data_IF_838193430443
#
_entry.id   IF_838193430443
#
_cell.length_a   1.000
_cell.length_b   1.000
_cell.length_c   1.000
_cell.angle_alpha   90.00
_cell.angle_beta   90.00
_cell.angle_gamma   90.00
#
_symmetry.space_group_name_H-M   'P 1'
#
loop_
_entity.id
_entity.type
_entity.pdbx_description
1 polymer ?
#
# COMPACT_ATOMS: atom_id res chain seq x y z
N UNK A 1 -2.13 -31.77 54.55
CA UNK A 1 -2.91 -31.75 53.04
C UNK A 1 -2.82 -30.54 52.68
N UNK A 2 -2.24 -30.54 51.26
CA UNK A 2 -2.03 -29.49 50.69
C UNK A 2 -2.94 -28.98 49.71
N UNK A 3 -3.88 -27.97 50.30
CA UNK A 3 -4.86 -27.58 49.36
C UNK A 3 -4.70 -27.34 48.00
N UNK A 4 -5.55 -27.73 46.76
CA UNK A 4 -5.66 -27.56 45.45
C UNK A 4 -6.27 -26.56 45.16
N UNK A 5 -5.83 -25.31 44.49
CA UNK A 5 -6.45 -23.82 44.62
C UNK A 5 -6.82 -24.57 43.05
N UNK A 6 -7.91 -23.69 42.71
CA UNK A 6 -8.74 -23.87 41.43
C UNK A 6 -8.08 -23.46 40.05
N UNK A 7 -6.74 -21.65 40.62
CA UNK A 7 -5.70 -21.87 39.52
C UNK A 7 -4.70 -23.00 39.23
N UNK A 8 -4.13 -23.90 40.04
CA UNK A 8 -3.43 -25.50 39.96
C UNK A 8 -4.13 -26.17 39.45
N UNK A 9 -5.53 -26.46 39.67
CA UNK A 9 -6.26 -27.22 38.93
C UNK A 9 -6.56 -26.52 37.35
N UNK A 10 -6.66 -25.82 37.03
CA UNK A 10 -6.84 -24.93 35.77
C UNK A 10 -5.61 -25.53 35.15
N UNK A 11 -4.86 -24.60 35.82
CA UNK A 11 -3.08 -25.41 34.96
C UNK A 11 -3.01 -26.50 34.50
N UNK A 12 -3.33 -27.53 35.55
CA UNK A 12 -3.09 -28.87 35.11
C UNK A 12 -4.26 -29.49 34.10
N UNK A 13 -5.00 -29.02 34.01
CA UNK A 13 -6.40 -29.20 32.71
C UNK A 13 -5.73 -28.61 31.66
N UNK A 14 -5.36 -27.39 31.85
CA UNK A 14 -4.84 -27.27 30.24
C UNK A 14 -3.40 -27.45 29.97
N UNK A 15 -2.35 -27.81 30.50
CA UNK A 15 -1.44 -28.78 30.52
C UNK A 15 -1.76 -30.05 29.89
N UNK A 16 -2.92 -30.46 30.84
CA UNK A 16 -3.53 -31.71 30.19
C UNK A 16 -3.67 -31.86 28.71
N UNK A 17 -4.81 -31.26 28.37
CA UNK A 17 -5.34 -30.86 26.93
C UNK A 17 -4.25 -30.28 25.96
N UNK A 18 -3.40 -29.50 26.08
CA UNK A 18 -2.32 -29.24 25.16
C UNK A 18 -1.25 -30.83 25.14
N UNK A 19 -1.13 -31.67 26.27
CA UNK A 19 -0.77 -32.82 26.05
C UNK A 19 -1.21 -33.58 25.33
N UNK A 20 -2.65 -34.18 25.35
CA UNK A 20 -3.86 -34.51 24.49
C UNK A 20 -3.44 -34.72 22.89
N UNK A 21 -3.55 -32.40 22.78
CA UNK A 21 -3.34 -32.37 21.32
C UNK A 21 -2.13 -32.57 20.65
N UNK A 22 -0.89 -32.84 21.49
CA UNK A 22 0.56 -33.18 20.97
C UNK A 22 0.69 -34.52 20.65
N UNK A 23 -0.11 -35.02 21.64
CA UNK A 23 -0.05 -37.10 21.44
C UNK A 23 -0.79 -37.19 19.78
N UNK A 24 -2.23 -36.18 19.99
CA UNK A 24 -2.85 -36.43 18.47
C UNK A 24 -1.86 -36.72 17.57
N UNK A 25 -1.58 -35.15 17.27
CA UNK A 25 -1.05 -34.88 16.39
C UNK A 25 0.35 -35.55 16.23
N UNK A 26 1.13 -36.61 17.28
CA UNK A 26 2.39 -36.87 16.65
C UNK A 26 2.19 -38.44 16.69
N UNK A 27 0.78 -38.75 16.66
CA UNK A 27 0.23 -40.04 16.13
C UNK A 27 0.09 -40.39 15.07
N UNK A 28 -0.89 -38.60 14.26
CA UNK A 28 -1.07 -38.77 12.94
C UNK A 28 0.15 -38.18 12.32
N UNK A 29 1.30 -38.32 12.78
CA UNK A 29 3.02 -38.05 12.48
C UNK A 29 3.37 -38.55 11.97
N UNK A 30 3.62 -39.86 13.44
CA UNK A 30 4.06 -41.30 13.39
C UNK A 30 3.44 -42.18 12.24
N UNK A 31 2.30 -41.81 12.15
CA UNK A 31 1.52 -42.93 11.09
C UNK A 31 2.00 -42.21 9.52
N UNK A 32 2.67 -41.42 9.38
CA UNK A 32 3.20 -40.76 7.94
C UNK A 32 4.09 -41.50 7.45
N UNK A 33 5.49 -41.31 8.94
CA UNK A 33 6.88 -41.58 8.45
C UNK A 33 7.72 -42.52 9.12
N UNK A 34 7.65 -43.69 8.63
CA UNK A 34 8.26 -45.30 8.70
C UNK A 34 9.65 -44.63 8.18
N UNK A 35 10.40 -43.88 8.96
CA UNK A 35 11.87 -43.79 8.37
C UNK A 35 12.86 -43.03 9.58
N UNK A 36 13.86 -42.92 10.65
CA UNK A 36 14.71 -42.63 11.06
C UNK A 36 14.43 -41.60 11.72
N UNK A 37 15.52 -42.63 12.84
CA UNK A 37 16.04 -41.31 14.46
C UNK A 37 16.80 -40.42 14.31
N UNK A 38 16.52 -39.75 15.44
CA UNK A 38 17.21 -38.27 15.64
C UNK A 38 16.43 -38.17 17.57
N UNK A 39 17.87 -37.51 17.84
CA UNK A 39 17.66 -37.02 19.51
C UNK A 39 16.39 -36.62 20.12
N UNK A 40 15.73 -36.48 21.12
CA UNK A 40 14.63 -35.98 21.86
C UNK A 40 14.74 -34.17 21.62
N UNK A 41 15.42 -33.07 21.78
CA UNK A 41 15.85 -31.84 21.30
C UNK A 41 15.66 -31.30 20.03
N UNK A 42 16.01 -32.37 18.74
CA UNK A 42 15.62 -31.81 17.53
C UNK A 42 14.43 -32.22 17.26
N UNK A 43 13.63 -32.92 17.91
CA UNK A 43 12.60 -33.53 17.58
C UNK A 43 11.60 -32.67 18.28
N UNK A 44 12.01 -31.88 19.33
CA UNK A 44 11.42 -30.82 19.51
C UNK A 44 11.15 -29.46 19.22
N UNK A 45 12.10 -29.30 18.73
CA UNK A 45 12.03 -28.52 17.42
C UNK A 45 11.79 -28.21 16.58
N UNK A 46 12.26 -29.24 15.21
CA UNK A 46 11.22 -29.78 14.39
C UNK A 46 9.75 -29.68 14.46
N UNK A 47 9.29 -30.53 15.48
CA UNK A 47 7.75 -30.38 15.73
C UNK A 47 7.34 -28.52 16.06
N UNK A 48 7.83 -27.99 17.23
CA UNK A 48 7.89 -26.92 16.84
C UNK A 48 7.73 -26.30 15.67
N UNK A 49 8.75 -26.45 15.02
CA UNK A 49 8.65 -25.35 13.60
C UNK A 49 7.73 -26.28 12.31
N UNK A 50 7.30 -27.44 12.49
CA UNK A 50 6.02 -27.99 11.77
C UNK A 50 4.52 -27.85 12.63
N UNK A 51 5.10 -26.85 13.87
CA UNK A 51 3.59 -26.69 14.55
C UNK A 51 4.01 -25.10 14.12
N UNK A 52 4.36 -23.98 13.81
CA UNK A 52 4.67 -23.37 13.19
C UNK A 52 4.44 -23.35 12.16
N UNK A 53 4.28 -23.83 11.15
CA UNK A 53 4.37 -24.05 9.77
C UNK A 53 3.18 -24.59 9.49
N UNK A 54 2.48 -25.37 10.50
CA UNK A 54 0.87 -25.85 10.33
C UNK A 54 -0.17 -24.66 11.08
N UNK A 55 0.93 -23.92 11.52
CA UNK A 55 -0.15 -22.45 11.68
C UNK A 55 -0.36 -21.85 10.76
N UNK A 56 1.33 -21.27 10.02
CA UNK A 56 1.46 -20.85 9.02
C UNK A 56 0.07 -21.43 7.78
N UNK A 57 0.37 -22.37 7.81
CA UNK A 57 -0.95 -22.87 6.70
C UNK A 57 -2.41 -22.86 7.32
N UNK A 58 -2.68 -22.76 8.47
CA UNK A 58 -3.86 -22.44 9.18
C UNK A 58 -3.82 -20.87 9.39
N UNK A 59 -3.04 -19.63 9.01
CA UNK A 59 -3.72 -18.72 9.21
C UNK A 59 -4.74 -18.42 8.63
N UNK A 60 -6.06 -17.83 8.81
CA UNK A 60 -7.95 -17.28 8.24
C UNK A 60 -6.80 -16.23 7.73
N UNK A 61 -7.65 -15.44 6.75
CA UNK A 61 -7.04 -14.72 5.93
C UNK A 61 -7.19 -13.28 6.53
N UNK A 62 -7.65 -13.23 7.38
CA UNK A 62 -7.91 -12.23 8.66
C UNK A 62 -6.66 -12.17 9.16
N UNK A 63 -5.62 -12.81 9.81
CA UNK A 63 -4.76 -13.14 11.19
C UNK A 63 -3.66 -13.05 9.57
N UNK A 64 -3.99 -13.48 8.23
CA UNK A 64 -2.39 -13.41 7.43
C UNK A 64 -2.63 -11.89 6.37
N UNK A 65 -4.05 -11.16 6.65
CA UNK A 65 -3.63 -9.65 6.47
C UNK A 65 -2.70 -9.27 7.56
N UNK A 66 -3.25 -9.50 8.43
CA UNK A 66 -2.79 -8.73 9.67
C UNK A 66 -1.31 -8.58 9.63
N UNK A 67 -0.73 -10.07 9.65
CA UNK A 67 0.65 -10.53 9.48
C UNK A 67 1.66 -9.93 8.12
N UNK A 68 1.09 -9.86 7.18
CA UNK A 68 1.77 -9.97 5.98
C UNK A 68 1.08 -8.96 5.40
N UNK A 69 0.10 -8.27 5.47
CA UNK A 69 -0.35 -6.94 4.86
C UNK A 69 -0.83 -7.17 3.69
N UNK A 70 -1.22 -8.34 3.37
CA UNK A 70 -2.10 -8.90 1.53
C UNK A 70 -2.76 -10.00 2.39
N UNK A 71 -3.84 -10.00 1.87
CA UNK A 71 -4.42 -11.26 1.81
C UNK A 71 -3.92 -12.55 0.66
N UNK A 72 -4.20 -13.42 1.33
CA UNK A 72 -3.82 -15.18 0.63
C UNK A 72 -3.66 -14.94 -1.04
N UNK A 73 -4.75 -14.80 -1.29
CA UNK A 73 -5.09 -14.87 -2.50
C UNK A 73 -4.39 -14.33 -3.48
N UNK A 74 -3.57 -12.43 -3.14
CA UNK A 74 -3.11 -11.82 -3.72
C UNK A 74 -1.82 -12.15 -2.99
N UNK A 75 -1.38 -12.71 -2.16
CA UNK A 75 -0.21 -13.28 -2.11
C UNK A 75 0.22 -14.29 -3.01
N UNK A 76 -0.99 -15.38 -2.93
CA UNK A 76 -0.74 -16.60 -4.16
C UNK A 76 -0.36 -15.97 -5.49
N UNK A 77 -0.99 -14.73 -6.05
CA UNK A 77 -0.90 -14.84 -7.52
C UNK A 77 0.70 -13.64 -7.33
N UNK A 78 1.11 -13.10 -6.43
CA UNK A 78 2.33 -12.37 -6.58
C UNK A 78 3.43 -13.27 -6.56
N UNK A 79 3.16 -14.55 -5.70
CA UNK A 79 3.86 -15.75 -5.90
C UNK A 79 4.23 -15.82 -7.57
N UNK A 80 2.80 -16.14 -7.83
CA UNK A 80 3.12 -16.99 -9.16
C UNK A 80 3.73 -15.93 -10.22
N UNK A 81 3.72 -14.51 -10.52
CA UNK A 81 4.17 -14.16 -11.35
C UNK A 81 5.76 -13.90 -11.05
N UNK A 82 6.56 -14.05 -9.61
CA UNK A 82 7.88 -13.50 -9.56
C UNK A 82 8.48 -14.68 -9.62
N UNK A 83 8.05 -16.27 -8.99
CA UNK A 83 8.41 -17.43 -8.75
C UNK A 83 9.65 -17.73 -9.91
N UNK A 84 9.55 -17.53 -11.13
CA UNK A 84 10.79 -17.75 -12.08
C UNK A 84 11.31 -17.04 -12.02
N UNK A 85 11.72 -15.66 -11.47
CA UNK A 85 12.96 -14.57 -11.38
C UNK A 85 13.84 -14.95 -11.25
N UNK A 86 15.12 -15.09 -12.10
CA UNK A 86 16.27 -15.42 -11.63
C UNK A 86 17.17 -15.15 -10.53
N UNK A 87 16.68 -14.52 -9.86
CA UNK A 87 17.38 -14.12 -8.57
C UNK A 87 17.51 -15.28 -7.50
N UNK A 88 15.80 -15.75 -7.52
CA UNK A 88 15.46 -16.95 -7.14
C UNK A 88 16.22 -18.01 -6.74
N UNK A 89 17.61 -18.43 -8.04
CA UNK A 89 17.94 -19.07 -8.87
C UNK A 89 19.69 -19.18 -8.30
N UNK A 90 20.14 -20.41 -7.45
CA UNK A 90 21.22 -20.80 -7.55
C UNK A 90 22.12 -21.60 -8.40
N UNK A 91 23.46 -20.96 -8.51
CA UNK A 91 24.53 -22.46 -9.25
C UNK A 91 24.75 -23.35 -8.36
N UNK A 92 24.10 -23.75 -7.78
CA UNK A 92 24.02 -24.87 -6.36
C UNK A 92 23.38 -26.07 -6.68
N UNK A 93 24.26 -26.92 -6.05
CA UNK A 93 23.46 -28.25 -6.07
C UNK A 93 22.20 -28.30 -4.89
N UNK A 94 21.99 -27.22 -4.05
CA UNK A 94 21.18 -27.08 -2.76
C UNK A 94 20.38 -26.40 -3.34
N UNK A 95 18.70 -26.84 -3.21
CA UNK A 95 17.77 -25.84 -3.76
C UNK A 95 17.73 -24.74 -3.11
N UNK A 96 17.24 -23.50 -3.75
CA UNK A 96 16.77 -22.26 -2.64
C UNK A 96 15.51 -22.75 -2.03
N UNK A 97 15.58 -21.52 -0.53
CA UNK A 97 14.40 -21.70 0.09
C UNK A 97 13.23 -21.34 -0.85
N UNK A 98 11.81 -21.80 -0.78
CA UNK A 98 10.85 -21.26 -1.42
C UNK A 98 10.15 -19.99 -1.64
N UNK A 99 9.96 -19.10 -2.80
CA UNK A 99 9.93 -17.85 -2.98
C UNK A 99 8.98 -17.15 -2.39
N UNK A 100 8.14 -18.15 -1.83
CA UNK A 100 6.83 -17.78 -1.23
C UNK A 100 7.43 -17.47 0.68
N UNK A 101 8.08 -18.12 0.91
CA UNK A 101 8.44 -17.79 2.31
C UNK A 101 9.58 -16.69 2.23
N UNK A 102 10.25 -16.17 1.12
CA UNK A 102 11.25 -15.82 1.01
C UNK A 102 10.74 -14.00 1.22
N UNK A 103 9.19 -14.02 0.22
CA UNK A 103 8.29 -13.07 -0.04
C UNK A 103 7.71 -12.68 1.62
N UNK A 104 7.07 -13.45 2.46
CA UNK A 104 6.81 -13.94 3.88
C UNK A 104 7.64 -12.87 4.39
N UNK A 105 8.89 -12.91 4.53
CA UNK A 105 9.96 -12.28 5.15
C UNK A 105 9.67 -11.03 4.78
N UNK A 106 9.89 -10.64 3.81
CA UNK A 106 9.98 -8.66 2.88
C UNK A 106 8.86 -8.77 3.36
N UNK A 107 7.75 -9.16 3.27
CA UNK A 107 6.36 -8.60 3.52
C UNK A 107 5.68 -8.40 4.94
N UNK A 108 6.13 -9.57 5.44
CA UNK A 108 6.10 -8.56 7.61
C UNK A 108 7.33 -7.75 7.60
N UNK A 109 8.46 -7.50 7.39
CA UNK A 109 9.46 -6.52 7.32
C UNK A 109 8.64 -5.15 6.88
N UNK A 110 8.32 -5.11 5.88
CA UNK A 110 7.40 -3.97 5.26
C UNK A 110 6.33 -3.67 5.86
N UNK A 111 6.05 -4.57 6.59
CA UNK A 111 4.19 -4.25 7.29
C UNK A 111 4.41 -4.49 8.95
N UNK A 112 5.70 -4.44 8.93
CA UNK A 112 5.91 -3.53 10.83
C UNK A 112 6.75 -2.24 10.67
N UNK A 113 6.47 -1.62 11.94
CA UNK A 113 7.51 -0.51 11.91
C UNK A 113 8.43 -0.27 13.23
N UNK A 114 9.26 0.08 13.79
CA UNK A 114 10.36 0.45 14.59
C UNK A 114 11.06 -0.95 14.83
N UNK A 115 10.91 -1.26 16.20
CA UNK A 115 11.64 -2.71 16.61
C UNK A 115 11.15 -3.95 16.12
N UNK A 116 9.94 -4.29 15.47
CA UNK A 116 9.66 -4.77 14.92
C UNK A 116 9.81 -5.42 13.55
N UNK A 117 9.88 -4.25 12.78
CA UNK A 117 10.67 -4.47 11.34
C UNK A 117 12.77 -4.66 11.52
N UNK A 118 13.58 -4.94 12.73
CA UNK A 118 14.68 -4.99 13.07
C UNK A 118 15.08 -6.28 12.05
N UNK A 119 16.10 -6.58 12.21
CA UNK A 119 16.55 -7.92 11.23
C UNK A 119 16.56 -8.89 12.20
N UNK A 120 17.21 -8.89 13.13
CA UNK A 120 17.42 -9.54 14.80
C UNK A 120 15.81 -10.63 15.01
N UNK A 121 15.14 -9.09 15.26
CA UNK A 121 13.35 -9.44 15.53
C UNK A 121 12.81 -10.65 14.30
N UNK A 122 12.80 -10.38 13.02
CA UNK A 122 12.79 -10.83 11.82
C UNK A 122 13.62 -12.69 12.16
N UNK A 123 14.67 -12.46 12.40
CA UNK A 123 15.28 -13.20 12.07
C UNK A 123 14.87 -14.52 13.16
N UNK A 124 14.95 -14.23 14.48
CA UNK A 124 14.45 -15.03 15.73
C UNK A 124 12.75 -15.18 15.14
N UNK A 125 12.15 -14.73 14.54
CA UNK A 125 10.19 -14.94 14.20
C UNK A 125 10.19 -15.93 13.11
N UNK A 126 11.65 -15.68 12.26
CA UNK A 126 11.25 -16.68 10.91
C UNK A 126 12.37 -17.92 11.12
N UNK A 127 13.21 -18.23 12.47
CA UNK A 127 13.94 -19.34 12.43
C UNK A 127 14.95 -19.32 10.95
N UNK A 128 15.74 -17.94 11.06
CA UNK A 128 16.78 -17.90 9.91
C UNK A 128 17.56 -17.01 10.55
N UNK A 129 18.89 -16.93 10.03
CA UNK A 129 20.34 -15.86 10.10
C UNK A 129 19.69 -14.92 10.01
N UNK A 130 20.04 -13.66 10.63
CA UNK A 130 20.05 -12.34 10.44
C UNK A 130 20.43 -11.90 8.02
N UNK A 131 22.12 -12.32 8.24
CA UNK A 131 21.87 -12.23 6.60
C UNK A 131 20.91 -12.56 5.96
N UNK A 132 20.35 -13.63 6.21
CA UNK A 132 19.14 -14.43 5.39
C UNK A 132 17.97 -13.41 5.22
N UNK A 133 17.74 -12.81 6.02
CA UNK A 133 16.37 -11.74 6.02
C UNK A 133 16.61 -10.68 5.14
N UNK A 134 18.03 -9.94 5.27
CA UNK A 134 18.80 -9.06 4.29
C UNK A 134 18.91 -9.90 2.70
N UNK A 135 18.55 -11.20 2.31
CA UNK A 135 19.28 -11.57 1.29
C UNK A 135 17.72 -11.61 0.53
N UNK A 136 16.65 -12.60 1.46
CA UNK A 136 15.02 -12.76 1.05
C UNK A 136 14.84 -11.25 0.89
N UNK A 137 14.62 -10.05 1.29
CA UNK A 137 14.56 -8.78 1.31
C UNK A 137 14.82 -7.86 -0.49
N UNK A 138 15.81 -8.25 -0.60
CA UNK A 138 16.83 -7.64 -1.47
C UNK A 138 16.53 -8.59 -2.91
N UNK A 139 15.79 -10.12 -3.00
CA UNK A 139 15.68 -10.65 -3.96
C UNK A 139 14.56 -10.41 -4.49
N UNK A 140 13.31 -10.43 -3.46
CA UNK A 140 12.06 -9.83 -3.44
C UNK A 140 11.62 -8.74 -4.19
N UNK A 141 12.34 -8.02 -3.73
CA UNK A 141 12.33 -6.22 -3.84
C UNK A 141 12.77 -6.31 -5.34
N UNK A 142 13.74 -6.80 -6.03
CA UNK A 142 14.12 -6.72 -7.56
C UNK A 142 13.09 -7.74 -7.89
N UNK A 143 12.72 -8.85 -7.85
CA UNK A 143 11.77 -9.49 -8.73
C UNK A 143 10.16 -8.64 -8.43
N UNK A 144 10.09 -8.07 -7.95
CA UNK A 144 8.70 -7.33 -7.85
C UNK A 144 9.21 -6.08 -8.54
N UNK A 145 10.12 -5.34 -8.57
CA UNK A 145 10.63 -4.34 -9.46
C UNK A 145 10.77 -4.45 -10.66
N UNK A 146 10.97 -6.08 -10.72
CA UNK A 146 11.40 -6.70 -12.41
C UNK A 146 9.63 -6.23 -13.27
N UNK A 147 8.88 -6.24 -12.66
CA UNK A 147 7.26 -6.64 -12.68
C UNK A 147 6.79 -5.03 -12.99
N UNK A 148 7.79 -3.97 -12.59
CA UNK A 148 7.39 -2.37 -12.83
C UNK A 148 6.62 -2.43 -14.00
N UNK A 149 8.13 -2.68 -14.94
CA UNK A 149 7.41 -2.29 -16.69
C UNK A 149 6.26 -3.17 -17.40
N UNK A 150 6.17 -4.15 -17.04
CA UNK A 150 4.83 -5.57 -17.30
C UNK A 150 3.29 -4.40 -16.57
N UNK A 151 3.62 -4.04 -15.17
CA UNK A 151 2.64 -3.64 -14.12
C UNK A 151 2.51 -2.39 -14.38
N UNK A 152 3.35 -1.03 -14.56
CA UNK A 152 3.11 0.27 -14.91
C UNK A 152 3.19 0.64 -16.22
N UNK A 153 3.71 0.16 -17.18
CA UNK A 153 3.49 0.63 -18.57
C UNK A 153 2.22 0.33 -18.81
N UNK A 154 1.33 0.06 -18.33
CA UNK A 154 -0.21 -0.06 -18.43
C UNK A 154 -1.21 1.48 -18.38
N UNK A 155 -0.45 1.99 -17.98
CA UNK A 155 -1.63 3.26 -18.04
C UNK A 155 -0.76 4.61 -18.62
N UNK A 156 0.20 4.57 -19.55
CA UNK A 156 0.02 4.54 -20.94
C UNK A 156 -0.63 4.24 -21.96
N UNK A 157 -1.57 2.92 -22.35
CA UNK A 157 -1.87 2.48 -22.99
C UNK A 157 -2.84 1.14 -22.55
N UNK A 158 -3.86 1.53 -21.16
CA UNK A 158 -4.98 1.14 -21.34
C UNK A 158 -6.13 2.00 -21.54
N UNK A 159 -7.21 1.49 -21.54
CA UNK A 159 -8.29 2.67 -23.02
C UNK A 159 -8.91 3.04 -21.36
N UNK A 160 -7.96 4.14 -21.62
CA UNK A 160 -8.41 5.73 -21.21
C UNK A 160 -9.94 6.02 -20.59
N UNK A 161 -10.22 5.37 -22.39
CA UNK A 161 -11.80 5.87 -22.81
C UNK A 161 -12.84 5.04 -21.56
N UNK A 162 -12.37 3.81 -21.36
CA UNK A 162 -13.34 3.18 -20.73
C UNK A 162 -13.05 3.71 -18.81
N UNK A 163 -11.68 3.91 -18.50
CA UNK A 163 -12.11 4.44 -17.26
C UNK A 163 -12.87 5.87 -17.41
N UNK A 164 -12.87 6.52 -18.06
CA UNK A 164 -13.43 7.66 -18.09
C UNK A 164 -15.24 7.58 -17.85
N UNK A 165 -15.48 6.41 -18.83
CA UNK A 165 -16.67 6.18 -19.04
C UNK A 165 -17.31 5.67 -17.46
N UNK A 166 -16.51 4.66 -16.61
CA UNK A 166 -16.99 4.44 -15.45
C UNK A 166 -16.90 5.54 -15.03
N UNK A 167 -16.03 6.38 -14.60
CA UNK A 167 -15.91 7.54 -13.95
C UNK A 167 -17.41 8.54 -14.27
N UNK A 168 -17.41 8.63 -15.06
CA UNK A 168 -18.36 9.64 -15.61
C UNK A 168 -19.73 8.74 -14.88
N UNK A 169 -19.99 7.59 -15.15
CA UNK A 169 -20.82 6.84 -14.76
C UNK A 169 -21.31 6.67 -13.01
N UNK A 170 -20.36 6.67 -12.19
CA UNK A 170 -20.80 6.73 -11.17
C UNK A 170 -20.18 8.12 -10.01
N UNK A 171 -19.63 8.78 -10.95
CA UNK A 171 -19.20 10.54 -10.09
C UNK A 171 -19.71 11.60 -10.77
N UNK A 172 -20.06 11.61 -12.04
CA UNK A 172 -20.32 12.67 -12.99
C UNK A 172 -18.94 13.41 -13.57
N UNK A 173 -18.08 12.71 -12.99
CA UNK A 173 -16.90 13.53 -13.57
C UNK A 173 -16.55 13.17 -14.82
N UNK A 174 -16.80 13.88 -16.02
CA UNK A 174 -16.86 13.39 -17.52
C UNK A 174 -14.98 13.63 -17.56
N UNK A 175 -15.07 12.58 -18.64
CA UNK A 175 -13.52 12.35 -19.24
C UNK A 175 -12.37 12.67 -18.23
N UNK A 176 -12.56 12.22 -17.06
CA UNK A 176 -11.95 12.16 -16.20
C UNK A 176 -11.05 11.09 -15.94
N UNK A 177 -9.90 10.61 -16.39
CA UNK A 177 -9.07 9.44 -16.34
C UNK A 177 -8.54 9.28 -15.08
N UNK A 178 -8.33 9.74 -14.00
CA UNK A 178 -7.66 9.25 -12.78
C UNK A 178 -7.86 10.62 -11.73
N UNK A 179 -7.61 10.06 -10.45
CA UNK A 179 -7.06 11.07 -9.72
C UNK A 179 -5.86 11.33 -8.75
N UNK A 180 -5.67 12.45 -9.04
CA UNK A 180 -4.00 12.70 -8.40
C UNK A 180 -3.75 13.29 -7.52
N UNK A 181 -2.69 12.87 -6.36
CA UNK A 181 -2.54 13.81 -5.37
C UNK A 181 -0.98 13.04 -4.84
N UNK A 182 -0.49 14.45 -3.96
CA UNK A 182 0.80 14.12 -3.46
C UNK A 182 0.59 13.55 -2.30
N UNK A 183 1.32 11.78 -1.81
CA UNK A 183 1.41 11.38 -0.60
C UNK A 183 3.05 11.67 0.35
N UNK A 184 2.85 11.67 1.61
CA UNK A 184 4.41 12.06 1.92
C UNK A 184 4.68 10.62 2.79
N UNK A 185 6.05 10.05 2.18
CA UNK A 185 5.99 8.53 2.58
C UNK A 185 7.30 8.81 3.93
N UNK A 186 6.81 8.73 4.59
CA UNK A 186 7.78 8.93 6.38
C UNK A 186 9.27 8.22 6.11
N UNK A 187 10.33 8.96 6.54
CA UNK A 187 11.87 8.24 6.64
C UNK A 187 11.70 7.85 8.15
N UNK A 188 12.28 6.75 8.36
CA UNK A 188 12.46 5.98 9.54
C UNK A 188 13.62 6.95 10.26
N UNK A 189 14.62 7.08 9.83
CA UNK A 189 15.96 7.93 10.36
C UNK A 189 15.78 9.00 9.74
N UNK A 190 16.43 10.57 10.28
CA UNK A 190 16.61 11.79 9.29
C UNK A 190 18.02 11.61 8.73
N UNK A 191 17.69 11.83 7.54
CA UNK A 191 19.09 11.67 6.22
C UNK A 191 20.24 12.55 6.62
N UNK A 192 21.23 11.71 6.24
CA UNK A 192 22.67 12.03 6.30
C UNK A 192 23.18 13.19 5.98
N UNK A 193 22.71 13.68 4.49
CA UNK A 193 22.54 14.45 3.37
C UNK A 193 21.59 15.33 3.19
N UNK A 194 21.38 16.65 3.53
CA UNK A 194 20.35 17.66 3.50
C UNK A 194 19.45 17.18 4.20
N UNK A 195 19.31 16.81 5.64
CA UNK A 195 18.15 16.46 6.33
C UNK A 195 17.21 17.67 6.29
N UNK A 196 17.55 18.91 5.87
CA UNK A 196 16.20 20.17 6.07
C UNK A 196 15.31 20.00 5.11
N UNK A 197 15.90 19.41 3.79
CA UNK A 197 15.13 19.31 2.64
C UNK A 197 14.31 18.45 2.64
N UNK A 198 14.51 17.16 3.47
CA UNK A 198 13.47 16.25 3.59
C UNK A 198 12.71 16.37 4.90
N UNK A 199 12.54 17.32 5.52
CA UNK A 199 11.70 17.86 6.88
C UNK A 199 10.23 18.69 6.11
N UNK A 200 9.46 17.77 6.28
CA UNK A 200 7.80 18.14 5.78
C UNK A 200 7.71 19.51 6.99
N UNK A 201 6.69 20.45 6.23
CA UNK A 201 5.44 21.00 6.95
C UNK A 201 4.22 20.47 7.82
N UNK A 202 4.45 18.44 7.82
CA UNK A 202 4.03 17.55 8.64
C UNK A 202 4.75 17.41 10.32
N UNK A 203 6.13 17.94 9.71
CA UNK A 203 6.65 17.71 10.97
C UNK A 203 7.66 16.53 11.32
N UNK A 204 7.92 15.94 10.42
CA UNK A 204 8.47 14.66 9.96
C UNK A 204 9.48 15.00 8.90
N UNK A 205 10.19 13.54 8.74
CA UNK A 205 11.46 13.43 7.60
C UNK A 205 10.72 12.48 6.47
N UNK A 206 10.57 12.73 5.31
CA UNK A 206 9.88 11.95 4.49
C UNK A 206 10.05 12.42 3.23
N UNK A 207 10.10 11.68 2.27
CA UNK A 207 9.97 11.59 0.51
C UNK A 207 8.70 11.96 0.08
N UNK A 208 7.96 13.00 -0.55
CA UNK A 208 7.10 13.50 -1.61
C UNK A 208 7.08 12.58 -2.72
N UNK A 209 6.02 12.15 -3.07
CA UNK A 209 5.48 11.01 -3.92
C UNK A 209 3.97 11.80 -4.48
N UNK A 210 4.20 11.81 -5.54
CA UNK A 210 3.00 11.88 -6.29
C UNK A 210 2.42 11.23 -7.11
N UNK A 211 0.97 10.54 -6.93
CA UNK A 211 0.13 9.19 -7.41
C UNK A 211 -0.77 9.82 -8.23
N UNK A 212 -1.05 9.28 -9.61
CA UNK A 212 -2.27 9.17 -9.95
C UNK A 212 -3.03 7.51 -9.73
N UNK A 213 -4.34 7.41 -9.26
CA UNK A 213 -4.91 6.26 -9.08
C UNK A 213 -6.56 6.38 -10.13
N UNK A 214 -6.72 4.98 -10.80
CA UNK A 214 -8.25 4.91 -11.40
C UNK A 214 -9.31 4.72 -10.41
N UNK A 215 -10.31 4.64 -10.83
CA UNK A 215 -11.66 4.27 -9.96
C UNK A 215 -12.06 2.94 -9.40
N UNK A 216 -10.88 1.97 -10.03
CA UNK A 216 -10.97 1.13 -9.31
C UNK A 216 -9.61 0.84 -8.26
N UNK A 217 -9.19 2.13 -7.77
CA UNK A 217 -7.87 2.36 -7.30
C UNK A 217 -6.53 1.88 -7.46
N UNK A 218 -6.30 1.35 -8.17
CA UNK A 218 -5.57 1.06 -9.08
C UNK A 218 -4.79 2.22 -9.46
N UNK A 219 -3.28 2.05 -8.79
CA UNK A 219 -1.77 3.17 -9.36
C UNK A 219 -1.37 3.06 -10.68
N UNK A 220 -1.85 4.00 -11.39
CA UNK A 220 -1.15 4.56 -12.88
C UNK A 220 -0.46 5.05 -13.34
N UNK A 221 0.23 6.34 -12.23
CA UNK A 221 1.17 6.49 -12.20
C UNK A 221 1.72 7.14 -10.99
N UNK A 222 3.09 7.02 -10.62
CA UNK A 222 3.38 7.63 -9.59
C UNK A 222 5.31 8.35 -9.85
N UNK A 223 5.57 9.37 -9.11
CA UNK A 223 6.30 9.93 -9.36
C UNK A 223 7.27 10.09 -7.81
N UNK A 224 8.28 8.96 -7.13
CA UNK A 224 8.81 9.30 -6.14
C UNK A 224 10.25 9.88 -5.94
N UNK A 225 10.57 9.87 -4.69
CA UNK A 225 11.99 10.39 -4.57
C UNK A 225 12.45 11.94 -4.54
N UNK A 226 11.26 13.10 -4.92
CA UNK A 226 11.40 14.41 -4.29
C UNK A 226 11.36 14.52 -2.47
N UNK A 227 11.96 15.30 -2.07
CA UNK A 227 12.26 16.03 -0.53
C UNK A 227 10.93 16.66 0.00
N UNK A 228 10.72 15.89 1.31
CA UNK A 228 9.84 16.21 2.06
C UNK A 228 8.95 17.55 1.82
N UNK A 229 9.95 19.29 1.92
CA UNK A 229 9.36 19.90 1.82
C UNK A 229 8.91 20.27 0.73
N UNK A 230 9.00 19.78 -0.78
CA UNK A 230 8.39 19.86 -1.96
C UNK A 230 6.92 19.91 -1.91
N UNK A 231 6.47 21.00 -2.62
CA UNK A 231 4.74 20.90 -2.96
C UNK A 231 4.37 20.32 -4.18
N UNK A 232 3.34 19.68 -4.01
CA UNK A 232 2.80 18.98 -5.01
C UNK A 232 2.86 19.24 -6.55
N UNK A 233 2.48 21.43 -6.26
CA UNK A 233 2.57 21.79 -7.48
C UNK A 233 4.31 21.81 -8.21
N UNK A 234 4.96 21.34 -7.28
CA UNK A 234 6.66 21.72 -8.23
C UNK A 234 7.17 19.51 -8.43
N UNK A 235 6.13 18.42 -7.76
CA UNK A 235 6.40 17.26 -8.53
C UNK A 235 5.14 17.66 -9.91
N UNK A 236 4.69 17.91 -9.94
CA UNK A 236 3.32 18.12 -11.00
C UNK A 236 4.44 18.85 -12.21
N UNK A 237 5.03 20.34 -11.87
CA UNK A 237 5.79 20.67 -13.16
C UNK A 237 6.67 19.80 -13.91
N UNK A 238 6.97 19.12 -12.68
CA UNK A 238 8.18 17.92 -12.90
C UNK A 238 7.93 16.58 -13.60
N UNK A 239 6.82 15.89 -13.56
CA UNK A 239 6.24 14.99 -14.18
C UNK A 239 6.11 15.01 -15.55
N UNK A 240 6.12 13.69 -15.50
CA UNK A 240 5.63 13.11 -17.33
C UNK A 240 4.48 13.34 -17.69
N UNK A 241 3.09 13.40 -16.82
CA UNK A 241 1.79 13.87 -17.54
C UNK A 241 2.11 15.25 -17.52
N UNK A 242 3.07 16.55 -17.12
CA UNK A 242 3.30 17.49 -17.36
C UNK A 242 3.85 17.99 -19.09
N UNK A 243 4.80 17.02 -18.97
CA UNK A 243 6.16 17.33 -19.65
C UNK A 243 5.78 16.79 -20.92
N UNK A 244 5.18 15.72 -20.60
CA UNK A 244 4.54 14.72 -22.33
C UNK A 244 3.15 15.42 -22.05
N UNK A 245 2.34 16.26 -21.98
CA UNK A 245 1.07 16.31 -21.73
C UNK A 245 0.24 15.58 -23.29
N UNK A 246 0.89 16.51 -24.56
CA UNK A 246 0.45 16.38 -25.73
C UNK A 246 0.32 14.06 -26.14
N UNK A 247 1.03 14.00 -25.24
CA UNK A 247 1.11 12.65 -26.01
C UNK A 247 0.79 11.50 -24.70
N UNK A 248 0.22 12.17 -23.98
CA UNK A 248 -0.56 11.24 -22.66
C UNK A 248 -1.78 11.45 -22.11
N UNK A 249 -2.57 12.80 -23.34
CA UNK A 249 -3.50 13.22 -22.56
C UNK A 249 -4.54 13.40 -24.47
N UNK A 250 -5.63 12.76 -24.42
CA UNK A 250 -6.44 13.10 -26.09
C UNK A 250 -7.56 14.62 -24.75
N UNK A 251 -7.94 15.34 -25.96
CA UNK A 251 -8.31 16.54 -25.95
C UNK A 251 -9.56 16.55 -25.10
N UNK A 252 -9.72 17.35 -23.67
CA UNK A 252 -10.58 17.26 -23.22
C UNK A 252 -10.76 16.17 -21.80
N UNK A 253 -9.71 15.03 -21.84
CA UNK A 253 -9.29 14.21 -20.58
C UNK A 253 -8.86 15.10 -19.27
N UNK A 254 -9.10 14.89 -18.45
CA UNK A 254 -8.25 15.54 -17.23
C UNK A 254 -8.17 14.59 -16.23
N UNK A 255 -7.59 15.09 -15.26
CA UNK A 255 -7.04 14.42 -13.81
C UNK A 255 -8.33 15.33 -13.01
N UNK A 256 -8.72 14.89 -11.95
CA UNK A 256 -8.96 15.48 -10.71
C UNK A 256 -8.11 15.92 -9.29
N UNK A 257 -7.96 16.67 -8.99
CA UNK A 257 -6.50 16.96 -8.23
C UNK A 257 -7.48 18.05 -6.59
N UNK A 258 -6.51 17.53 -5.18
CA UNK A 258 -6.24 18.51 -4.49
C UNK A 258 -6.64 20.05 -4.92
N UNK A 259 -7.14 20.46 -4.07
CA UNK A 259 -7.18 22.63 -3.92
C UNK A 259 -5.75 22.67 -4.41
N UNK A 260 -4.32 21.97 -3.65
CA UNK A 260 -2.77 22.38 -3.63
C UNK A 260 -2.71 22.45 -5.58
N UNK A 261 -3.32 21.82 -6.43
CA UNK A 261 -2.93 22.03 -7.84
C UNK A 261 -3.21 23.27 -7.81
N UNK A 262 -2.25 23.61 -9.48
CA UNK A 262 -2.73 24.48 -10.24
C UNK A 262 -4.23 24.56 -11.09
N UNK A 263 -4.52 25.01 -11.84
CA UNK A 263 -5.60 25.09 -12.70
C UNK A 263 -4.95 24.78 -13.84
N UNK A 264 -4.88 23.93 -14.76
CA UNK A 264 -3.95 23.61 -15.75
C UNK A 264 -5.49 22.79 -16.63
N UNK A 265 -4.98 22.84 -18.17
CA UNK A 265 -5.78 22.32 -19.28
C UNK A 265 -6.21 20.82 -18.80
N UNK A 266 -5.45 20.01 -18.41
CA UNK A 266 -5.43 18.66 -17.88
C UNK A 266 -5.53 18.24 -16.61
N UNK A 267 -5.54 19.45 -15.72
CA UNK A 267 -5.94 19.32 -14.30
C UNK A 267 -6.88 20.13 -13.48
N UNK A 268 -7.56 19.49 -12.74
CA UNK A 268 -8.88 20.17 -12.55
C UNK A 268 -8.72 20.12 -10.94
N UNK A 269 -8.34 21.10 -9.93
CA UNK A 269 -8.31 20.91 -8.72
C UNK A 269 -9.25 21.15 -8.04
N UNK A 270 -9.63 20.90 -6.84
CA UNK A 270 -10.76 21.17 -5.81
C UNK A 270 -10.30 23.02 -5.89
N UNK A 271 -11.65 23.70 -4.98
CA UNK A 271 -12.09 24.67 -5.12
C UNK A 271 -11.45 24.96 -3.51
N UNK A 272 -10.16 26.30 -3.77
CA UNK A 272 -9.78 26.52 -2.51
C UNK A 272 -11.13 27.37 -1.77
N UNK A 273 -10.63 27.67 -0.35
CA UNK A 273 -11.87 28.36 0.50
C UNK A 273 -10.81 29.69 -0.09
N UNK A 274 -11.23 31.03 -0.20
CA UNK A 274 -11.13 32.20 0.14
C UNK A 274 -10.87 32.77 1.32
N UNK A 275 -9.59 33.51 1.36
CA UNK A 275 -9.61 34.12 2.51
C UNK A 275 -10.72 35.02 2.91
N UNK A 276 -10.96 35.03 4.61
CA UNK A 276 -11.54 35.61 4.84
C UNK A 276 -13.28 35.75 4.64
N UNK A 277 -13.49 34.55 3.60
CA UNK A 277 -15.07 34.21 3.34
C UNK A 277 -15.81 33.02 3.42
N UNK A 278 -16.88 32.60 3.63
CA UNK A 278 -17.44 31.15 3.59
C UNK A 278 -17.21 31.02 1.96
N UNK A 279 -16.91 29.40 2.28
CA UNK A 279 -17.20 28.52 0.72
C UNK A 279 -18.75 28.80 0.44
N UNK A 280 -18.66 29.35 -1.13
CA UNK A 280 -19.95 29.18 -1.67
C UNK A 280 -20.94 27.84 -1.32
N UNK A 281 -21.75 27.56 -1.15
CA UNK A 281 -22.61 26.51 -1.11
C UNK A 281 -22.00 25.17 -2.16
N UNK A 282 -22.24 25.55 -3.49
CA UNK A 282 -21.82 25.05 -4.50
C UNK A 282 -20.91 23.87 -4.45
N UNK A 283 -19.93 25.02 -4.36
CA UNK A 283 -18.60 24.62 -4.40
C UNK A 283 -18.19 23.62 -3.25
N UNK A 284 -18.85 23.93 -2.06
CA UNK A 284 -18.64 22.97 -0.74
C UNK A 284 -19.56 21.73 -1.20
N UNK A 285 -20.47 21.53 -1.55
CA UNK A 285 -20.92 20.06 -2.53
C UNK A 285 -19.61 19.34 -3.50
N UNK A 286 -19.57 20.42 -4.21
CA UNK A 286 -18.19 19.40 -5.05
C UNK A 286 -17.18 19.38 -4.09
N UNK A 287 -16.38 20.25 -3.64
CA UNK A 287 -15.59 19.41 -2.82
C UNK A 287 -15.91 18.22 -1.91
N UNK A 288 -17.10 18.33 -1.79
CA UNK A 288 -17.38 17.33 -0.27
C UNK A 288 -17.94 15.76 -1.28
N UNK A 289 -18.24 16.04 -2.31
CA UNK A 289 -18.47 15.01 -3.35
C UNK A 289 -17.25 14.13 -4.13
N UNK A 290 -16.67 15.44 -3.71
CA UNK A 290 -14.46 14.72 -4.11
C UNK A 290 -14.00 14.31 -3.68
N UNK A 291 -14.03 14.87 -1.93
CA UNK A 291 -13.34 13.99 -0.62
C UNK A 291 -14.46 12.73 -0.44
N UNK A 292 -15.22 12.70 -0.57
CA UNK A 292 -15.74 11.00 -0.73
C UNK A 292 -15.24 10.20 -1.53
N UNK A 293 -15.34 10.80 -2.63
CA UNK A 293 -14.78 9.75 -3.93
C UNK A 293 -13.25 9.65 -3.15
N UNK A 294 -11.95 10.92 -2.92
CA UNK A 294 -11.12 10.72 -2.43
C UNK A 294 -10.52 9.86 -1.58
N UNK A 295 -11.63 10.34 -0.11
CA UNK A 295 -11.36 9.31 0.99
C UNK A 295 -11.28 8.21 0.97
N UNK A 296 -11.67 7.42 -0.21
CA UNK A 296 -11.94 5.75 -0.57
C UNK A 296 -11.35 5.45 -1.84
N UNK A 297 -10.14 6.50 -2.25
CA UNK A 297 -9.05 5.84 -3.16
C UNK A 297 -7.90 6.29 -2.62
N UNK A 298 -7.91 7.10 -1.30
CA UNK A 298 -6.33 7.77 -1.20
C UNK A 298 -5.72 6.81 0.14
N UNK A 299 -6.18 5.91 0.88
CA UNK A 299 -5.33 4.94 1.98
C UNK A 299 -5.33 3.63 1.10
N UNK A 300 -5.95 3.56 0.55
CA UNK A 300 -5.56 2.09 -0.87
C UNK A 300 -4.68 1.97 -1.17
N UNK A 301 -4.04 3.38 -1.85
CA UNK A 301 -3.19 3.27 -3.00
C UNK A 301 -1.80 3.57 -2.68
N UNK A 302 -1.59 3.20 -1.15
CA UNK A 302 -0.01 4.11 -1.01
C UNK A 302 1.09 2.88 -0.22
N UNK A 303 0.59 1.49 -1.34
CA UNK A 303 1.97 1.10 -0.83
C UNK A 303 1.57 -0.08 -1.89
N UNK A 304 2.50 0.12 -2.46
CA UNK A 304 3.07 -0.76 -4.30
C UNK A 304 2.59 -2.59 -3.74
N UNK A 305 1.71 -2.72 -2.83
CA UNK A 305 1.32 -3.90 -2.83
C UNK A 305 -0.36 -3.96 -2.82
N UNK A 306 -0.81 -2.68 -3.23
CA UNK A 306 -1.93 -2.66 -3.43
C UNK A 306 -3.02 -2.97 -4.73
N UNK A 307 -1.96 -2.87 -5.76
CA UNK A 307 -2.50 -3.80 -7.00
C UNK A 307 -3.03 -5.03 -7.04
N UNK A 308 -2.33 -6.31 -5.58
CA UNK A 308 -2.64 -7.54 -5.58
C UNK A 308 -4.09 -7.35 -4.81
N UNK A 309 -4.38 -6.65 -4.00
CA UNK A 309 -5.34 -6.01 -2.43
C UNK A 309 -6.96 -5.90 -3.28
N UNK A 310 -6.85 -5.79 -4.68
CA UNK A 310 -8.42 -5.11 -5.18
C UNK A 310 -9.27 -5.94 -5.17
N UNK A 311 -9.36 -7.17 -4.52
CA UNK A 311 -10.27 -8.57 -4.46
C UNK A 311 -10.60 -8.46 -2.52
N UNK A 312 -9.98 -7.35 -1.94
CA UNK A 312 -10.37 -7.11 -0.27
C UNK A 312 -11.80 -6.28 -0.30
N UNK A 313 -13.02 -6.87 0.18
CA UNK A 313 -13.78 -6.30 0.72
C UNK A 313 -13.80 -5.45 2.28
N UNK A 314 -12.79 -6.13 2.64
CA UNK A 314 -12.91 -5.20 4.34
C UNK A 314 -11.96 -4.08 4.15
N UNK A 315 -12.95 -3.22 5.29
CA UNK A 315 -12.68 -2.07 4.75
C UNK A 315 -11.17 -1.33 6.13
N UNK A 316 -9.80 -1.51 5.27
CA UNK A 316 -9.29 -0.41 6.60
C UNK A 316 -9.60 0.26 7.07
N UNK A 317 -9.95 0.85 8.19
CA UNK A 317 -10.25 1.65 9.22
C UNK A 317 -9.09 2.50 9.54
N UNK A 318 -8.77 3.60 8.51
CA UNK A 318 -7.76 4.40 9.16
C UNK A 318 -8.21 5.67 9.16
N UNK A 319 -8.77 5.83 10.48
CA UNK A 319 -8.45 7.26 11.18
C UNK A 319 -7.48 8.20 10.79
N UNK A 320 -7.57 8.68 9.64
CA UNK A 320 -6.52 10.03 9.79
C UNK A 320 -7.39 11.14 10.27
N UNK A 321 -6.40 11.49 11.20
CA UNK A 321 -6.69 12.99 11.23
C UNK A 321 -7.08 14.09 10.22
N UNK A 322 -8.54 14.52 10.29
CA UNK A 322 -9.00 14.92 9.32
C UNK A 322 -7.88 16.32 8.81
N UNK A 323 -7.01 16.35 7.85
CA UNK A 323 -6.09 17.53 7.71
C UNK A 323 -7.19 18.94 8.21
N UNK A 324 -6.79 19.55 8.95
CA UNK A 324 -6.84 20.86 8.87
C UNK A 324 -6.07 21.54 8.18
N UNK A 325 -6.64 21.88 7.10
CA UNK A 325 -5.59 23.03 6.10
C UNK A 325 -5.45 24.15 6.84
N UNK A 326 -4.30 24.55 7.60
CA UNK A 326 -3.64 25.61 7.96
C UNK A 326 -3.44 26.68 6.80
N UNK A 327 -4.56 27.74 6.83
CA UNK A 327 -4.12 28.86 5.46
C UNK A 327 -3.18 29.57 5.94
N UNK A 328 -1.70 28.88 5.33
CA UNK A 328 -0.45 29.77 5.22
C UNK A 328 -0.44 30.26 3.97
N UNK A 329 -1.22 31.26 3.41
CA UNK A 329 -1.26 32.01 2.13
C UNK A 329 0.11 32.81 2.01
N UNK A 330 1.05 32.50 1.71
CA UNK A 330 2.29 32.85 1.17
C UNK A 330 2.81 32.31 -0.29
N UNK A 331 2.17 33.15 -0.89
CA UNK A 331 3.31 33.38 -2.22
C UNK A 331 3.08 32.34 -3.52
N UNK A 332 1.43 32.02 -3.92
CA UNK A 332 1.39 32.34 -5.60
C UNK A 332 0.36 32.26 -6.04
N UNK A 333 -0.32 33.24 -6.18
CA UNK A 333 -1.79 33.62 -7.33
C UNK A 333 -1.31 33.12 -8.74
N UNK A 334 -1.30 31.83 -8.86
CA UNK A 334 -1.62 32.11 -10.44
C UNK A 334 -2.52 31.96 -10.46
N UNK A 335 -2.84 32.77 -11.60
CA UNK A 335 -4.19 32.66 -12.51
C UNK A 335 -4.13 31.37 -13.33
N UNK A 336 -5.19 30.50 -13.06
CA UNK A 336 -5.34 29.08 -14.30
C UNK A 336 -5.08 29.80 -15.45
N UNK A 337 -4.38 29.17 -16.76
CA UNK A 337 -5.07 29.66 -18.16
C UNK A 337 -5.91 29.40 -18.21
N UNK A 338 -6.27 30.75 -19.09
CA UNK A 338 -8.16 31.00 -19.67
C UNK A 338 -8.77 29.61 -19.63
N UNK A 339 -8.45 28.69 -20.54
CA UNK A 339 -8.59 27.59 -20.69
C UNK A 339 -8.82 26.39 -20.12
N UNK A 340 -7.76 26.21 -18.78
CA UNK A 340 -7.90 25.29 -17.49
C UNK A 340 -9.11 26.25 -16.61
N UNK A 341 -9.64 27.35 -16.59
CA UNK A 341 -10.42 28.01 -15.47
C UNK A 341 -12.18 28.03 -16.13
N UNK A 342 -11.82 27.66 -17.58
CA UNK A 342 -13.39 27.25 -18.51
C UNK A 342 -13.87 25.81 -18.46
N UNK A 343 -12.54 24.79 -18.35
CA UNK A 343 -12.56 23.31 -17.97
C UNK A 343 -12.78 22.93 -16.84
N UNK A 344 -12.46 23.74 -15.83
CA UNK A 344 -12.84 22.97 -14.06
C UNK A 344 -14.22 24.09 -14.35
N UNK A 345 -14.63 25.31 -14.64
CA UNK A 345 -16.11 26.09 -14.98
C UNK A 345 -17.25 24.86 -15.20
N UNK A 346 -16.33 24.17 -16.49
CA UNK A 346 -17.70 23.43 -17.41
C UNK A 346 -17.84 21.57 -16.39
N UNK A 347 -16.99 20.91 -15.99
CA UNK A 347 -16.59 19.77 -14.96
C UNK A 347 -17.26 20.03 -13.41
N UNK A 348 -17.45 21.22 -13.07
CA UNK A 348 -18.28 21.89 -11.74
C UNK A 348 -19.46 21.94 -12.44
N UNK A 349 -20.01 22.90 -13.60
CA UNK A 349 -21.47 22.45 -14.12
C UNK A 349 -22.15 20.64 -13.86
N UNK A 350 -21.25 20.15 -14.80
CA UNK A 350 -21.30 18.65 -15.15
C UNK A 350 -21.79 17.46 -13.78
N UNK A 351 -20.97 17.88 -12.89
CA UNK A 351 -20.92 17.13 -11.59
C UNK A 351 -22.24 17.51 -10.86
N UNK A 352 -22.69 19.17 -10.82
CA UNK A 352 -23.70 19.38 -9.82
C UNK A 352 -24.73 19.02 -10.59
N UNK A 353 -25.15 18.96 -11.77
CA UNK A 353 -26.51 18.38 -12.72
C UNK A 353 -26.13 17.18 -12.48
N UNK A 354 -25.14 16.08 -12.48
CA UNK A 354 -25.19 14.79 -12.16
C UNK A 354 -25.78 14.13 -10.30
N UNK A 355 -25.41 15.80 -9.51
CA UNK A 355 -25.57 15.24 -7.65
C UNK A 355 -26.79 15.74 -7.43
N UNK A 356 -27.76 16.68 -8.61
CA UNK A 356 -28.89 16.95 -8.75
C UNK A 356 -29.94 16.20 -9.31
N UNK A 357 -29.77 14.90 -9.92
CA UNK A 357 -30.61 13.97 -10.88
C UNK A 357 -30.39 12.59 -9.86
#
# INVERSE_FOLDING_TARGET
MPRQTERGSAITRMTHIIHQHVQGAMIESALNDESAGSSEDSDLEDALVSLIMLKKNRLDDIRFKQEFRMCQESFHQLVSEIRDHPVFQNRSNIPQRPVQDQLMVTLKRMGTYGNGASVGMLARFFRISEGTVILYCSRTIEAILSLEETVFLGLILKDVRAIASRVDEFTGFRNCVGFIDGTLLPLYDRPAIDPQDYYSRKGYYCLNTLIVCDEEKRITYYLTGWPGCCHDTRLWENSELKLKERELFSPGENLIANSGFPVQTNVVPAFKRPPHAAMPRLKKRFNHHLSSIRITHWISACIVLHNFLLEDKTPDYYEGDVDTEDSNSNGARQAGGEHGNELRAQVFAEVIEFLDS
#
